data_IF_739334615718
#
_entry.id   IF_739334615718
#
_cell.length_a   1.000
_cell.length_b   1.000
_cell.length_c   1.000
_cell.angle_alpha   90.00
_cell.angle_beta   90.00
_cell.angle_gamma   90.00
#
_symmetry.space_group_name_H-M   'P 1'
#
loop_
_entity.id
_entity.type
_entity.pdbx_description
1 polymer ?
#
# COMPACT_ATOMS: atom_id res chain seq x y z
N UNK A 1 -8.38 5.61 1.89
CA UNK A 1 -7.63 4.10 1.39
C UNK A 1 -6.07 4.15 2.57
N UNK A 2 -6.87 3.69 3.43
CA UNK A 2 -6.10 3.97 5.37
C UNK A 2 -5.00 3.04 5.59
N UNK A 3 -4.39 2.79 4.38
CA UNK A 3 -2.91 1.89 4.31
C UNK A 3 -1.23 3.08 4.53
N UNK A 4 -1.90 3.89 3.30
CA UNK A 4 -0.61 4.78 2.40
C UNK A 4 0.63 4.88 3.80
N UNK A 5 0.39 5.49 4.67
CA UNK A 5 1.50 5.70 5.92
C UNK A 5 2.20 3.84 5.88
N UNK A 6 1.50 3.07 6.39
CA UNK A 6 1.52 1.77 6.72
C UNK A 6 2.70 1.45 5.91
N UNK A 7 2.38 1.52 4.54
CA UNK A 7 3.12 1.39 3.69
C UNK A 7 4.82 2.03 3.24
N UNK A 8 4.05 3.31 3.96
CA UNK A 8 5.42 4.21 3.90
C UNK A 8 6.53 4.26 5.01
N UNK A 9 6.02 3.27 5.92
CA UNK A 9 7.50 3.15 7.00
C UNK A 9 8.07 1.59 6.42
N UNK A 10 7.67 0.48 6.19
CA UNK A 10 8.66 -0.09 5.53
C UNK A 10 9.25 0.20 4.61
N UNK A 11 9.15 1.52 3.36
CA UNK A 11 9.82 1.52 2.64
C UNK A 11 10.96 2.68 2.87
N UNK A 12 10.43 3.17 3.53
CA UNK A 12 11.47 4.11 4.44
C UNK A 12 12.41 3.22 5.11
N UNK A 13 12.46 2.09 6.26
CA UNK A 13 13.46 0.79 6.25
C UNK A 13 13.95 0.46 5.37
N UNK A 14 13.42 0.22 4.09
CA UNK A 14 14.40 -0.27 2.76
C UNK A 14 15.06 0.86 2.64
N UNK A 15 14.84 1.88 2.59
CA UNK A 15 15.70 3.51 2.37
C UNK A 15 16.77 3.32 3.02
N UNK A 16 16.49 3.49 4.59
CA UNK A 16 17.89 3.40 5.58
C UNK A 16 18.62 1.99 5.22
N UNK A 17 17.79 1.11 4.94
CA UNK A 17 19.19 -0.06 4.51
C UNK A 17 20.16 -0.27 3.23
N UNK A 18 18.95 0.12 2.20
CA UNK A 18 20.42 0.45 0.96
C UNK A 18 21.28 1.48 1.46
N UNK A 19 21.21 2.42 2.11
CA UNK A 19 21.80 3.24 2.46
C UNK A 19 23.13 2.83 2.96
N UNK A 20 22.22 2.04 4.56
CA UNK A 20 23.48 1.28 5.30
C UNK A 20 24.64 0.23 4.66
N UNK A 21 24.01 -0.74 3.55
CA UNK A 21 24.42 -1.16 3.25
C UNK A 21 25.51 -0.57 2.20
N UNK A 22 25.16 0.14 1.63
CA UNK A 22 26.29 1.27 0.92
C UNK A 22 27.65 1.79 1.31
N UNK A 23 27.06 2.06 2.43
CA UNK A 23 28.00 2.93 3.73
C UNK A 23 29.22 1.62 3.93
N UNK A 24 28.65 0.23 4.43
CA UNK A 24 29.13 -0.91 4.75
C UNK A 24 30.14 -1.46 3.40
N UNK A 25 29.43 -1.89 2.19
CA UNK A 25 29.80 -2.62 1.15
C UNK A 25 30.68 -1.86 -0.04
N UNK A 26 30.13 -0.61 0.00
CA UNK A 26 30.31 0.10 -1.71
C UNK A 26 29.81 -0.02 -2.43
N UNK A 27 28.38 -1.24 -2.13
CA UNK A 27 28.21 -1.89 -3.17
C UNK A 27 26.51 -1.05 -3.42
N UNK A 28 26.05 -0.71 -4.89
CA UNK A 28 25.09 -0.29 -5.62
C UNK A 28 24.59 -0.87 -6.50
N UNK A 29 23.39 -1.04 -7.04
CA UNK A 29 22.68 -1.72 -7.92
C UNK A 29 21.51 -0.69 -8.94
N UNK A 30 21.24 -1.13 -9.78
CA UNK A 30 20.29 -0.65 -10.85
C UNK A 30 18.60 -0.62 -9.99
N UNK A 31 18.61 -1.83 -9.36
CA UNK A 31 17.52 -2.23 -8.33
C UNK A 31 17.47 -0.95 -7.08
N UNK A 32 18.19 -0.72 -6.92
CA UNK A 32 18.73 -0.17 -5.90
C UNK A 32 18.00 1.27 -5.97
N UNK A 33 18.91 1.59 -6.91
CA UNK A 33 18.67 2.95 -7.83
C UNK A 33 17.26 3.55 -8.41
N UNK A 34 16.74 2.27 -8.62
CA UNK A 34 15.48 2.09 -9.03
C UNK A 34 14.29 2.71 -8.18
N UNK A 35 14.40 1.34 -7.15
CA UNK A 35 13.82 2.13 -5.64
C UNK A 35 13.93 3.25 -5.24
N UNK A 36 15.02 4.10 -5.40
CA UNK A 36 14.78 5.09 -4.42
C UNK A 36 14.49 6.41 -5.10
N UNK A 37 14.32 6.19 -6.46
CA UNK A 37 13.87 6.99 -7.42
C UNK A 37 12.06 6.83 -7.36
N UNK A 38 11.51 5.94 -7.13
CA UNK A 38 10.27 5.39 -7.28
C UNK A 38 10.05 5.86 -6.35
N UNK A 39 10.34 5.72 -5.07
CA UNK A 39 9.87 6.71 -3.45
C UNK A 39 10.17 7.72 -3.56
N UNK A 40 11.11 8.53 -4.36
CA UNK A 40 10.86 10.07 -4.34
C UNK A 40 9.82 10.48 -5.52
N UNK A 41 9.75 9.64 -6.13
CA UNK A 41 8.19 9.84 -7.30
C UNK A 41 6.68 9.82 -6.66
N UNK A 42 7.51 8.84 -5.64
CA UNK A 42 5.44 8.54 -5.08
C UNK A 42 5.34 9.75 -3.50
N UNK A 43 6.92 9.94 -2.89
CA UNK A 43 6.57 10.60 -2.24
C UNK A 43 7.15 12.33 -1.80
N UNK A 44 7.11 12.85 -3.12
CA UNK A 44 7.96 13.99 -3.64
C UNK A 44 6.74 15.20 -3.20
N UNK A 45 5.38 14.66 -3.74
CA UNK A 45 4.74 15.55 -3.11
C UNK A 45 3.94 15.84 -1.43
N UNK A 46 4.14 16.67 -0.84
CA UNK A 46 3.98 17.05 0.53
C UNK A 46 2.34 16.88 0.92
N UNK A 47 1.39 17.39 -0.47
CA UNK A 47 0.08 17.23 -0.49
C UNK A 47 -0.41 15.46 -0.13
N UNK A 48 -0.06 14.72 -0.80
CA UNK A 48 -0.22 13.40 -0.76
C UNK A 48 0.11 13.08 0.55
N UNK A 49 1.51 13.14 1.41
CA UNK A 49 1.92 12.89 2.67
C UNK A 49 1.11 13.56 3.78
N UNK A 50 0.27 14.92 3.42
CA UNK A 50 -0.31 15.23 4.62
C UNK A 50 -1.75 14.32 4.47
N UNK A 51 -2.42 14.37 3.55
CA UNK A 51 -3.76 13.73 3.05
C UNK A 51 -3.37 12.29 3.58
N UNK A 52 -2.49 11.41 3.69
CA UNK A 52 -2.21 10.16 3.99
C UNK A 52 -1.92 10.28 5.31
N UNK A 53 -1.62 11.15 6.28
CA UNK A 53 -1.53 11.74 7.60
C UNK A 53 -3.27 11.80 8.32
N UNK A 54 -3.97 12.48 7.15
CA UNK A 54 -4.81 13.28 7.76
C UNK A 54 -6.12 12.22 7.75
N UNK A 55 -5.90 10.86 7.19
CA UNK A 55 -6.64 9.52 6.62
C UNK A 55 -6.37 8.72 7.76
N UNK A 56 -4.95 8.42 8.60
CA UNK A 56 -4.42 8.02 9.50
C UNK A 56 -5.13 8.12 10.95
N UNK A 57 -5.22 9.66 10.99
CA UNK A 57 -5.61 10.39 12.47
C UNK A 57 -7.20 9.73 12.25
N UNK A 58 -8.29 10.48 11.40
CA UNK A 58 -9.45 10.28 10.59
C UNK A 58 -9.91 8.84 11.74
N UNK A 59 -9.00 7.77 10.51
CA UNK A 59 -9.61 6.32 10.24
C UNK A 59 -8.95 5.60 11.95
N UNK A 60 -8.11 5.73 12.57
CA UNK A 60 -7.69 5.33 13.76
C UNK A 60 -8.21 5.71 15.07
N UNK A 61 -8.11 5.02 16.38
CA UNK A 61 -7.68 5.31 17.45
C UNK A 61 -6.71 5.73 17.96
N UNK A 62 -6.86 6.94 18.96
CA UNK A 62 -5.20 8.01 19.60
C UNK A 62 -4.39 7.12 19.84
N UNK A 63 -4.38 6.26 20.06
CA UNK A 63 -3.17 5.17 20.55
C UNK A 63 -2.15 5.29 19.44
N UNK A 64 -3.36 4.23 18.41
CA UNK A 64 -2.94 3.44 16.88
C UNK A 64 -2.36 4.48 16.32
N UNK A 65 -2.56 5.91 16.12
CA UNK A 65 -2.09 6.85 14.80
C UNK A 65 -0.90 6.64 15.64
N UNK A 66 -0.85 7.59 16.97
CA UNK A 66 0.41 7.80 17.46
C UNK A 66 1.48 7.15 17.47
N UNK A 67 1.24 5.72 17.41
CA UNK A 67 2.59 4.81 17.72
C UNK A 67 3.10 4.66 16.23
N UNK A 68 1.89 4.25 14.77
CA UNK A 68 1.70 4.53 13.69
C UNK A 68 3.14 6.09 13.52
N UNK A 69 3.01 7.02 13.89
CA UNK A 69 3.94 8.33 13.63
C UNK A 69 4.90 8.67 14.55
N UNK A 70 4.85 7.71 15.49
CA UNK A 70 6.28 7.65 15.96
C UNK A 70 7.26 6.62 15.28
N UNK A 71 6.66 5.38 14.84
CA UNK A 71 7.50 4.67 13.94
C UNK A 71 7.95 5.67 12.99
N UNK A 72 7.24 6.15 12.13
CA UNK A 72 7.53 6.84 11.12
C UNK A 72 8.83 8.04 10.89
N UNK A 73 8.49 8.59 12.12
CA UNK A 73 9.33 9.80 12.60
C UNK A 73 10.87 9.14 12.65
N UNK A 74 10.85 8.24 13.12
CA UNK A 74 11.84 7.04 13.65
C UNK A 74 13.00 6.79 12.16
N UNK A 75 12.06 6.77 11.82
CA UNK A 75 12.87 5.86 10.47
C UNK A 75 13.08 7.26 9.55
N UNK A 76 12.49 8.24 9.68
CA UNK A 76 12.76 9.59 8.99
C UNK A 76 14.17 10.03 9.41
N UNK A 77 14.08 10.30 10.99
CA UNK A 77 15.58 10.99 11.19
C UNK A 77 16.77 10.32 11.27
N UNK A 78 16.60 8.33 11.31
CA UNK A 78 17.81 7.88 11.13
C UNK A 78 18.22 8.10 9.59
N UNK A 79 17.09 8.29 8.73
CA UNK A 79 17.54 8.24 7.29
C UNK A 79 18.44 9.74 7.12
N UNK A 80 18.01 10.92 7.80
CA UNK A 80 18.08 12.07 7.90
C UNK A 80 19.76 12.47 8.29
N UNK A 81 19.94 11.36 9.80
CA UNK A 81 21.06 11.32 10.05
C UNK A 81 22.67 10.66 9.47
N UNK A 82 21.94 9.42 8.35
CA UNK A 82 22.74 8.83 7.90
C UNK A 82 23.12 9.69 6.66
N UNK A 83 22.11 10.28 6.11
CA UNK A 83 22.80 11.07 4.82
C UNK A 83 23.56 12.79 5.21
N UNK A 84 23.46 13.32 6.58
CA UNK A 84 24.30 14.05 7.06
C UNK A 84 25.78 13.72 7.28
N UNK A 85 26.12 12.81 7.91
CA UNK A 85 26.88 12.37 8.17
C UNK A 85 27.85 11.41 6.90
N UNK A 86 27.15 10.79 5.98
CA UNK A 86 27.81 10.32 4.82
C UNK A 86 26.78 10.74 3.46
N UNK A 87 27.02 11.89 2.68
CA UNK A 87 26.36 12.12 1.52
C UNK A 87 26.24 11.03 0.51
N UNK A 88 25.48 10.88 0.33
CA UNK A 88 25.45 9.52 -0.58
C UNK A 88 25.40 9.63 -2.02
N UNK A 89 26.55 9.11 -2.98
CA UNK A 89 26.15 9.12 -4.49
C UNK A 89 26.67 10.27 -4.98
N UNK A 90 27.66 10.52 -5.86
CA UNK A 90 28.08 10.98 -6.47
C UNK A 90 27.51 10.78 -7.89
N UNK A 91 26.95 11.39 -8.70
CA UNK A 91 26.50 11.16 -10.12
C UNK A 91 26.63 10.53 -10.46
N UNK A 92 28.39 10.57 -10.91
CA UNK A 92 29.48 9.15 -11.41
C UNK A 92 28.78 7.67 -10.86
N UNK A 93 27.93 7.58 -9.53
CA UNK A 93 27.85 6.19 -9.25
C UNK A 93 26.19 5.57 -10.23
N UNK A 94 25.83 6.83 -9.86
CA UNK A 94 24.38 6.25 -10.67
C UNK A 94 24.28 6.35 -11.97
N UNK A 95 24.98 7.32 -12.66
CA UNK A 95 25.42 6.93 -13.73
C UNK A 95 26.17 5.57 -14.74
N UNK A 96 26.80 5.09 -13.34
CA UNK A 96 27.76 3.73 -13.89
C UNK A 96 26.69 2.47 -13.65
N UNK A 97 25.91 2.86 -12.97
CA UNK A 97 24.75 1.74 -12.10
C UNK A 97 24.12 1.55 -13.16
N UNK A 98 23.12 2.47 -13.95
CA UNK A 98 22.38 2.88 -15.18
C UNK A 98 22.76 2.99 -16.66
N UNK A 99 23.92 3.08 -16.78
CA UNK A 99 24.70 2.32 -18.04
C UNK A 99 24.87 0.92 -17.90
N UNK A 100 25.50 0.23 -17.27
CA UNK A 100 25.96 -0.90 -16.66
C UNK A 100 24.35 -1.87 -16.85
N UNK A 101 22.78 -1.21 -16.80
CA UNK A 101 22.13 -1.85 -16.85
C UNK A 101 21.34 -1.88 -18.47
N UNK A 102 21.89 -0.16 -18.88
CA UNK A 102 21.61 -0.08 -20.21
C UNK A 102 22.12 -0.88 -21.18
N UNK A 103 23.26 -1.55 -20.98
CA UNK A 103 24.39 -2.13 -21.89
C UNK A 103 24.05 -3.87 -21.56
N UNK A 104 23.46 -4.03 -20.65
CA UNK A 104 23.51 -5.68 -20.07
C UNK A 104 23.07 -6.93 -21.19
N UNK A 105 22.73 -6.62 -22.39
CA UNK A 105 22.78 -7.29 -23.45
C UNK A 105 23.57 -7.28 -24.70
N UNK A 106 24.67 -6.03 -24.75
CA UNK A 106 25.66 -5.99 -25.69
C UNK A 106 26.80 -6.97 -25.85
N UNK A 107 27.08 -7.79 -24.54
CA UNK A 107 27.68 -9.26 -25.36
C UNK A 107 26.91 -10.31 -25.78
N UNK A 108 25.80 -10.32 -25.43
CA UNK A 108 24.38 -10.87 -25.68
C UNK A 108 24.57 -11.39 -27.44
N UNK A 109 24.22 -10.38 -27.81
CA UNK A 109 24.13 -9.09 -29.20
C UNK A 109 25.07 -9.52 -29.78
N UNK A 110 26.18 -9.20 -29.53
CA UNK A 110 27.15 -9.43 -30.14
C UNK A 110 27.85 -10.68 -30.39
N UNK A 111 27.35 -11.89 -29.20
CA UNK A 111 27.49 -13.15 -29.56
C UNK A 111 26.53 -13.91 -30.65
N UNK A 112 25.09 -13.24 -30.54
CA UNK A 112 24.60 -13.94 -31.41
C UNK A 112 24.48 -13.08 -32.81
N UNK A 113 25.19 -11.86 -33.11
CA UNK A 113 25.55 -11.46 -34.38
C UNK A 113 26.53 -11.73 -35.03
N UNK A 114 27.39 -12.71 -34.03
CA UNK A 114 28.52 -14.07 -34.79
C UNK A 114 27.77 -15.15 -34.91
N UNK A 115 27.14 -15.51 -34.84
CA UNK A 115 26.40 -16.69 -34.70
C UNK A 115 25.63 -16.76 -36.27
N UNK A 116 24.49 -15.39 -36.35
CA UNK A 116 24.24 -14.49 -37.56
C UNK A 116 24.63 -14.68 -39.03
N UNK A 117 25.95 -14.14 -38.66
CA UNK A 117 26.72 -14.17 -39.35
C UNK A 117 27.42 -15.11 -40.37
N UNK A 118 28.04 -16.23 -38.95
CA UNK A 118 28.11 -17.44 -40.01
C UNK A 118 27.51 -18.52 -40.66
N UNK A 119 25.76 -18.23 -40.56
CA UNK A 119 24.98 -18.93 -41.21
C UNK A 119 24.98 -18.03 -42.42
N UNK A 120 25.53 -16.72 -42.74
CA UNK A 120 25.01 -16.12 -44.01
C UNK A 120 25.86 -16.63 -45.09
N UNK A 121 27.03 -17.09 -45.10
CA UNK A 121 27.56 -18.29 -45.91
C UNK A 121 27.20 -19.48 -46.65
N UNK A 122 26.55 -20.56 -45.58
CA UNK A 122 25.64 -21.50 -46.53
C UNK A 122 24.58 -20.95 -46.86
N UNK A 123 24.00 -20.37 -46.32
CA UNK A 123 22.56 -19.83 -46.65
C UNK A 123 22.91 -19.09 -48.48
N UNK A 124 23.50 -18.11 -48.44
CA UNK A 124 23.69 -17.90 -49.75
C UNK A 124 24.64 -18.77 -50.73
N UNK A 125 25.35 -19.78 -50.29
CA UNK A 125 25.93 -20.97 -50.88
C UNK A 125 24.47 -21.95 -51.27
N UNK A 126 23.71 -22.43 -50.50
CA UNK A 126 22.39 -22.62 -50.98
C UNK A 126 21.83 -22.28 -51.58
N UNK A 127 21.10 -21.37 -51.73
CA UNK A 127 20.80 -20.16 -52.75
C UNK A 127 21.30 -20.02 -53.97
N UNK A 128 22.45 -19.87 -53.92
CA UNK A 128 23.05 -20.13 -55.39
C UNK A 128 22.87 -21.47 -56.19
N UNK A 129 22.83 -22.57 -55.29
CA UNK A 129 22.88 -23.41 -56.05
C UNK A 129 21.17 -24.19 -55.92
N UNK A 130 19.91 -23.24 -55.37
CA UNK A 130 18.84 -23.85 -55.96
C UNK A 130 18.27 -22.80 -57.35
N UNK A 131 19.24 -21.79 -57.26
CA UNK A 131 18.57 -20.12 -58.02
C UNK A 131 19.37 -20.98 -59.41
N UNK A 132 20.36 -21.75 -59.26
CA UNK A 132 21.23 -21.78 -61.02
C UNK A 132 20.91 -23.19 -61.25
N UNK A 133 19.93 -23.83 -60.67
CA UNK A 133 19.03 -25.20 -61.25
C UNK A 133 18.87 -25.18 -62.44
N UNK A 134 18.12 -24.25 -62.52
CA UNK A 134 16.92 -24.12 -63.37
C UNK A 134 17.51 -23.39 -64.69
N UNK A 135 19.29 -23.32 -64.92
CA UNK A 135 20.02 -22.99 -66.06
C UNK A 135 20.53 -24.15 -66.41
N UNK A 136 20.61 -24.99 -66.02
CA UNK A 136 21.12 -26.40 -66.42
C UNK A 136 20.21 -27.50 -67.01
N UNK A 137 20.17 -28.44 -67.72
CA UNK A 137 19.75 -29.58 -67.86
C UNK A 137 19.77 -30.53 -66.27
N UNK A 138 18.59 -30.56 -64.86
CA UNK A 138 18.85 -31.92 -64.39
C UNK A 138 17.57 -32.65 -64.35
N UNK A 139 17.17 -33.07 -63.07
CA UNK A 139 16.42 -34.34 -62.70
C UNK A 139 15.61 -33.53 -61.60
N UNK A 140 14.54 -33.77 -61.77
CA UNK A 140 13.28 -33.26 -60.37
C UNK A 140 13.47 -33.10 -58.55
N UNK A 141 14.52 -35.09 -58.83
CA UNK A 141 14.76 -35.12 -57.67
C UNK A 141 16.25 -34.18 -57.07
N UNK A 142 17.45 -34.01 -58.08
CA UNK A 142 18.40 -32.94 -58.09
C UNK A 142 17.52 -31.28 -57.54
N UNK A 143 16.66 -30.85 -58.50
CA UNK A 143 16.09 -29.80 -58.02
C UNK A 143 15.02 -29.84 -56.51
N UNK A 144 14.49 -30.67 -55.63
CA UNK A 144 14.05 -30.98 -54.80
C UNK A 144 14.64 -31.40 -54.09
N UNK A 145 15.81 -31.50 -53.79
CA UNK A 145 17.59 -32.01 -53.02
C UNK A 145 17.66 -30.52 -52.43
N UNK A 146 18.23 -29.19 -54.05
CA UNK A 146 18.40 -28.06 -53.81
C UNK A 146 17.80 -27.14 -53.07
N UNK A 147 16.00 -27.44 -53.26
CA UNK A 147 15.07 -26.42 -52.54
C UNK A 147 15.36 -26.58 -51.50
N UNK A 148 15.42 -28.21 -50.89
CA UNK A 148 15.00 -28.49 -49.31
C UNK A 148 16.51 -28.00 -48.53
N UNK A 149 17.60 -28.24 -49.18
CA UNK A 149 18.67 -27.75 -48.43
C UNK A 149 18.72 -26.22 -48.53
N UNK A 150 18.45 -25.51 -49.55
CA UNK A 150 17.69 -23.75 -49.17
C UNK A 150 17.11 -23.74 -48.01
N UNK A 151 15.83 -24.07 -47.90
CA UNK A 151 15.06 -24.21 -47.27
C UNK A 151 15.03 -24.40 -45.83
N UNK A 152 15.68 -25.37 -45.31
CA UNK A 152 16.50 -25.69 -44.46
C UNK A 152 17.66 -24.73 -43.45
N UNK A 153 18.61 -24.23 -45.01
CA UNK A 153 19.58 -23.30 -44.25
C UNK A 153 19.04 -21.87 -43.74
N UNK A 154 17.53 -21.55 -44.67
CA UNK A 154 16.84 -20.44 -44.37
C UNK A 154 16.21 -20.53 -43.23
N UNK A 155 15.55 -20.99 -42.73
CA UNK A 155 15.28 -21.69 -41.81
C UNK A 155 15.76 -21.68 -40.57
N UNK A 156 17.22 -22.53 -40.32
CA UNK A 156 18.28 -21.96 -39.63
C UNK A 156 18.28 -20.74 -39.50
N UNK A 157 18.92 -19.72 -40.26
CA UNK A 157 19.30 -18.71 -40.54
C UNK A 157 18.16 -17.47 -39.69
N UNK A 158 16.74 -17.60 -40.37
CA UNK A 158 15.78 -16.91 -39.69
C UNK A 158 15.75 -17.28 -38.67
N UNK A 159 15.47 -18.32 -37.58
CA UNK A 159 15.73 -18.47 -36.48
C UNK A 159 16.71 -17.98 -35.74
N UNK A 160 18.05 -17.53 -35.89
CA UNK A 160 18.94 -17.51 -35.40
C UNK A 160 19.00 -15.85 -35.40
N UNK A 161 18.21 -15.06 -36.06
CA UNK A 161 17.89 -13.79 -36.44
C UNK A 161 16.85 -13.50 -35.93
N UNK A 162 15.75 -14.23 -35.70
CA UNK A 162 14.72 -13.65 -34.77
C UNK A 162 14.94 -13.76 -33.31
N UNK A 163 15.57 -14.68 -32.63
CA UNK A 163 16.80 -14.32 -31.46
C UNK A 163 17.79 -13.18 -31.32
N UNK A 164 18.24 -12.51 -32.52
CA UNK A 164 19.12 -11.64 -32.54
C UNK A 164 17.76 -10.01 -32.19
N UNK A 165 16.87 -10.27 -32.96
CA UNK A 165 16.16 -8.89 -33.21
C UNK A 165 15.63 -9.13 -31.78
N UNK A 166 15.00 -9.92 -31.29
CA UNK A 166 14.59 -10.04 -29.88
C UNK A 166 15.57 -9.68 -28.62
N UNK A 167 16.73 -9.89 -28.81
CA UNK A 167 17.74 -9.11 -28.01
C UNK A 167 17.83 -8.00 -28.19
N UNK A 168 17.69 -7.01 -29.76
CA UNK A 168 17.82 -5.79 -29.43
C UNK A 168 16.25 -5.15 -29.04
N UNK A 169 15.72 -6.14 -29.17
CA UNK A 169 14.05 -5.21 -28.43
C UNK A 169 14.43 -5.42 -27.07
N UNK A 170 15.48 -5.97 -26.25
CA UNK A 170 15.63 -6.46 -24.65
C UNK A 170 16.41 -5.44 -24.46
N UNK A 171 17.50 -4.85 -25.04
CA UNK A 171 18.23 -3.55 -24.97
C UNK A 171 17.35 -2.40 -25.23
N UNK A 172 16.80 -2.33 -26.00
CA UNK A 172 16.02 -1.09 -26.54
C UNK A 172 15.35 -0.90 -24.72
N UNK A 173 14.41 -1.61 -24.50
CA UNK A 173 13.62 -1.85 -23.40
C UNK A 173 14.90 -1.39 -22.25
N UNK A 174 15.67 -2.19 -21.97
CA UNK A 174 16.16 -1.77 -20.91
C UNK A 174 17.26 -0.26 -20.60
N UNK A 175 17.63 -0.03 -22.19
CA UNK A 175 17.71 1.46 -22.47
C UNK A 175 16.74 2.53 -21.59
N UNK A 176 15.83 2.16 -22.43
CA UNK A 176 14.60 2.80 -21.69
C UNK A 176 13.76 3.22 -20.49
N UNK A 177 14.19 1.83 -20.08
CA UNK A 177 13.58 1.66 -18.81
C UNK A 177 14.79 2.84 -17.61
N UNK A 178 16.25 2.73 -17.65
CA UNK A 178 17.33 3.07 -17.43
C UNK A 178 17.44 4.51 -17.23
N UNK A 179 16.93 5.15 -18.13
CA UNK A 179 17.01 6.46 -18.52
C UNK A 179 15.83 7.40 -17.72
N UNK A 180 15.04 6.68 -17.77
CA UNK A 180 13.84 7.46 -16.47
C UNK A 180 14.19 7.44 -15.13
N UNK A 181 15.81 6.83 -14.34
CA UNK A 181 16.63 6.26 -13.29
C UNK A 181 17.91 7.22 -13.42
N UNK A 182 17.76 7.74 -14.12
CA UNK A 182 19.54 8.48 -14.04
C UNK A 182 19.77 9.36 -13.29
N UNK A 183 18.72 10.02 -13.08
CA UNK A 183 18.44 11.62 -11.87
C UNK A 183 19.22 10.94 -10.58
N UNK A 184 19.90 11.86 -10.11
CA UNK A 184 20.05 11.45 -8.70
C UNK A 184 19.25 12.63 -8.05
N UNK A 185 18.12 11.72 -7.33
CA UNK A 185 17.33 12.14 -6.51
C UNK A 185 17.29 11.84 -4.95
N UNK A 186 18.48 11.88 -4.09
CA UNK A 186 19.08 11.52 -3.19
C UNK A 186 19.28 12.86 -2.61
N UNK A 187 20.12 14.04 -2.74
CA UNK A 187 19.93 15.19 -2.66
C UNK A 187 18.52 15.78 -2.13
N UNK A 188 17.45 15.92 -3.35
CA UNK A 188 15.84 16.02 -3.21
C UNK A 188 15.29 15.59 -2.45
N UNK A 189 15.65 13.89 -1.75
CA UNK A 189 14.68 13.22 -0.90
C UNK A 189 14.84 13.63 0.43
N UNK A 190 16.34 13.93 0.67
CA UNK A 190 17.14 14.88 1.71
C UNK A 190 16.43 16.18 1.92
N UNK A 191 16.36 17.18 1.17
CA UNK A 191 15.30 18.25 0.85
C UNK A 191 13.60 18.42 1.16
N UNK A 192 13.34 17.31 0.48
CA UNK A 192 11.98 16.89 0.88
C UNK A 192 10.83 17.40 1.98
N UNK A 193 11.88 17.15 3.30
CA UNK A 193 11.63 16.73 4.10
C UNK A 193 11.74 18.11 5.22
N UNK A 194 12.26 19.01 4.31
CA UNK A 194 12.24 20.79 5.49
C UNK A 194 12.78 21.75 4.76
N UNK A 195 13.00 21.96 3.90
CA UNK A 195 12.99 23.37 2.41
C UNK A 195 12.30 24.67 3.02
N UNK A 196 11.38 24.16 3.43
CA UNK A 196 10.40 25.34 3.98
C UNK A 196 10.83 26.35 5.47
N UNK A 197 10.90 24.76 6.64
CA UNK A 197 11.51 25.42 7.64
C UNK A 197 13.05 25.94 7.50
N UNK A 198 13.96 24.86 7.14
CA UNK A 198 15.59 25.25 7.42
C UNK A 198 15.77 26.41 6.53
N UNK A 199 15.17 27.08 5.51
CA UNK A 199 15.48 28.57 5.01
C UNK A 199 15.30 29.67 6.02
N UNK A 200 14.31 29.31 6.57
CA UNK A 200 13.96 30.26 7.59
C UNK A 200 14.77 30.01 9.00
N UNK A 201 15.78 29.12 9.30
CA UNK A 201 16.65 29.12 10.36
C UNK A 201 17.69 29.28 9.82
N UNK A 202 18.17 29.24 8.45
CA UNK A 202 19.32 29.44 7.72
C UNK A 202 19.39 31.33 7.47
N UNK A 203 18.19 32.00 7.80
CA UNK A 203 17.99 33.52 7.25
C UNK A 203 18.18 33.76 9.43
N UNK A 204 18.27 33.29 10.32
CA UNK A 204 18.27 33.39 11.44
C UNK A 204 16.74 33.75 12.01
N UNK A 205 15.63 33.57 11.16
CA UNK A 205 14.23 34.25 11.65
C UNK A 205 13.74 33.14 12.78
N UNK A 206 14.21 31.94 12.83
CA UNK A 206 13.09 31.11 13.93
C UNK A 206 14.57 30.18 14.41
N UNK A 207 14.07 30.05 15.76
CA UNK A 207 15.25 29.15 16.73
C UNK A 207 14.36 27.45 16.71
N UNK A 208 15.21 26.86 17.10
CA UNK A 208 14.92 25.09 17.06
C UNK A 208 13.69 24.84 18.07
N UNK A 209 13.75 25.94 19.20
CA UNK A 209 12.92 25.47 20.31
C UNK A 209 11.04 26.15 19.82
N UNK A 210 11.04 26.99 18.92
CA UNK A 210 10.28 27.65 18.63
C UNK A 210 9.68 27.10 17.53
N UNK A 211 10.71 26.49 16.42
CA UNK A 211 9.94 25.32 15.43
C UNK A 211 9.06 24.40 15.91
N UNK A 212 9.29 24.05 17.02
CA UNK A 212 8.96 22.81 18.32
C UNK A 212 7.36 22.78 18.52
N UNK A 213 7.67 24.30 18.99
CA UNK A 213 6.25 24.76 19.42
C UNK A 213 5.28 25.18 18.74
N UNK A 214 5.64 25.45 16.98
CA UNK A 214 4.76 25.57 16.11
C UNK A 214 4.40 24.79 16.02
N UNK A 215 5.16 23.56 15.62
CA UNK A 215 4.62 21.93 15.59
C UNK A 215 3.38 22.03 16.34
N UNK A 216 4.07 21.67 17.61
CA UNK A 216 2.70 21.51 18.90
C UNK A 216 1.34 22.18 18.27
N UNK A 217 1.49 23.53 18.42
CA UNK A 217 0.28 24.17 18.11
C UNK A 217 -0.51 24.56 16.70
N UNK A 218 0.41 23.64 15.76
CA UNK A 218 -0.82 23.51 14.33
C UNK A 218 -1.33 22.40 15.04
N UNK A 219 -0.89 21.28 15.28
CA UNK A 219 -1.20 19.94 15.61
C UNK A 219 -2.10 20.07 16.53
N UNK A 220 -2.23 21.04 17.36
CA UNK A 220 -3.42 21.33 18.24
C UNK A 220 -4.35 21.58 17.84
N UNK A 221 -4.21 23.04 17.36
CA UNK A 221 -5.51 23.66 16.04
C UNK A 221 -6.13 23.07 15.39
N UNK A 222 -5.53 22.39 14.07
CA UNK A 222 -6.23 21.28 13.76
C UNK A 222 -6.86 20.37 14.05
N UNK A 223 -6.76 19.58 15.40
CA UNK A 223 -7.32 18.96 16.29
C UNK A 223 -8.59 19.51 17.32
N UNK A 224 -8.22 20.80 17.39
CA UNK A 224 -9.59 21.22 18.13
C UNK A 224 -10.80 21.75 16.69
N UNK A 225 -9.98 21.89 15.34
CA UNK A 225 -10.95 22.61 14.54
C UNK A 225 -11.65 20.92 14.18
N UNK A 226 -11.17 19.89 14.09
CA UNK A 226 -11.53 18.87 13.57
C UNK A 226 -12.55 18.00 14.66
N UNK A 227 -12.18 18.54 15.96
CA UNK A 227 -13.10 18.14 17.04
C UNK A 227 -14.80 19.37 17.09
N UNK A 228 -14.41 20.24 16.29
CA UNK A 228 -15.81 21.53 16.10
C UNK A 228 -16.44 21.23 14.89
N UNK A 229 -15.79 19.82 14.46
CA UNK A 229 -16.38 20.24 13.05
C UNK A 229 -17.70 19.08 13.25
N UNK A 230 -18.90 19.68 13.81
CA UNK A 230 -20.11 19.49 13.40
C UNK A 230 -20.86 18.55 12.40
N UNK A 231 -19.83 18.52 10.80
CA UNK A 231 -20.49 17.90 9.78
C UNK A 231 -19.65 16.36 9.29
N UNK A 232 -18.29 16.24 10.58
CA UNK A 232 -17.94 14.73 10.68
C UNK A 232 -18.68 14.14 12.01
N UNK A 233 -18.91 14.57 13.03
CA UNK A 233 -19.38 13.97 14.17
C UNK A 233 -20.62 14.53 14.49
N UNK A 234 -21.54 14.47 13.54
CA UNK A 234 -22.79 15.38 13.56
C UNK A 234 -24.12 14.08 14.25
N UNK A 235 -23.90 14.07 15.84
CA UNK A 235 -24.80 13.73 17.09
C UNK A 235 -26.47 13.60 16.95
N UNK A 236 -26.98 12.67 16.27
CA UNK A 236 -28.30 12.83 16.68
C UNK A 236 -29.17 13.23 17.84
N UNK A 237 -29.59 14.08 18.08
CA UNK A 237 -30.51 13.73 19.97
C UNK A 237 -31.39 12.97 19.50
N UNK A 238 -31.18 11.89 20.64
CA UNK A 238 -31.89 10.64 20.91
C UNK A 238 -32.87 11.28 21.38
N UNK A 239 -33.35 11.73 21.96
CA UNK A 239 -34.75 12.35 22.50
C UNK A 239 -34.76 11.65 24.22
N UNK A 240 -33.55 10.67 24.27
CA UNK A 240 -33.73 9.70 25.88
C UNK A 240 -32.59 10.19 26.60
N UNK A 241 -32.94 10.82 27.70
CA UNK A 241 -32.32 10.80 29.42
C UNK A 241 -31.11 9.66 29.76
N UNK A 242 -30.31 9.98 30.04
CA UNK A 242 -29.16 9.25 30.37
C UNK A 242 -29.97 8.24 31.58
N UNK A 243 -29.70 6.58 31.42
CA UNK A 243 -30.47 6.14 32.49
C UNK A 243 -29.33 5.56 33.46
N UNK A 244 -28.01 6.08 33.60
CA UNK A 244 -27.06 6.23 34.38
C UNK A 244 -26.80 7.48 35.35
N UNK A 245 -27.21 8.60 35.29
CA UNK A 245 -26.66 9.86 35.86
C UNK A 245 -28.25 10.71 35.70
N UNK A 246 -29.10 10.24 34.63
CA UNK A 246 -30.57 10.82 34.79
C UNK A 246 -30.15 12.15 34.47
N UNK A 247 -29.26 13.21 34.70
CA UNK A 247 -29.06 14.43 34.02
C UNK A 247 -28.66 14.58 32.53
N UNK A 248 -27.77 13.84 32.10
CA UNK A 248 -27.28 13.86 30.47
C UNK A 248 -28.50 12.91 29.74
N UNK A 249 -28.46 13.71 28.13
CA UNK A 249 -29.28 13.62 27.43
C UNK A 249 -28.07 11.98 26.42
N UNK A 250 -28.71 11.24 25.87
CA UNK A 250 -27.97 10.05 25.38
C UNK A 250 -27.78 10.47 23.77
N UNK A 251 -26.52 10.44 22.80
CA UNK A 251 -26.57 10.96 21.47
C UNK A 251 -25.87 10.09 20.44
N UNK A 252 -26.84 10.17 19.75
CA UNK A 252 -26.48 8.83 18.88
C UNK A 252 -25.62 9.02 17.76
N UNK A 253 -24.35 8.40 17.36
CA UNK A 253 -23.24 8.48 16.75
C UNK A 253 -23.45 7.37 15.73
N UNK A 254 -22.91 6.76 14.90
CA UNK A 254 -23.13 5.83 13.90
C UNK A 254 -22.50 4.21 14.38
N UNK A 255 -21.64 3.96 15.30
CA UNK A 255 -21.16 2.65 16.41
C UNK A 255 -21.68 2.61 17.68
N UNK A 256 -21.72 4.10 18.24
CA UNK A 256 -22.14 3.89 19.76
C UNK A 256 -23.54 5.13 20.18
N UNK A 257 -23.75 4.98 21.25
CA UNK A 257 -24.83 6.24 21.41
C UNK A 257 -24.11 6.48 23.18
N UNK A 258 -23.31 7.76 23.18
CA UNK A 258 -23.14 8.13 24.26
C UNK A 258 -23.80 8.86 25.06
N UNK A 259 -23.66 9.46 26.60
CA UNK A 259 -24.00 10.48 27.49
C UNK A 259 -23.28 11.30 27.07
N UNK A 260 -24.08 13.01 26.85
CA UNK A 260 -22.89 14.13 26.76
C UNK A 260 -23.05 14.92 27.76
N UNK A 261 -23.39 14.33 29.41
CA UNK A 261 -22.67 14.62 30.69
C UNK A 261 -21.15 13.87 30.58
N UNK A 262 -20.03 14.88 30.54
CA UNK A 262 -18.57 14.19 30.89
C UNK A 262 -18.46 13.79 31.57
N UNK A 263 -18.90 14.03 32.82
CA UNK A 263 -18.63 12.48 33.97
C UNK A 263 -19.62 11.32 33.95
N UNK A 264 -20.15 11.65 33.34
CA UNK A 264 -20.91 10.35 33.29
C UNK A 264 -20.33 9.45 32.00
N UNK A 265 -20.69 9.96 30.67
CA UNK A 265 -20.04 9.43 29.35
C UNK A 265 -20.08 7.85 29.06
N UNK A 266 -21.65 7.46 29.81
CA UNK A 266 -21.92 6.06 29.26
C UNK A 266 -21.84 5.88 28.17
N UNK A 267 -21.12 4.61 27.79
CA UNK A 267 -20.78 4.30 26.35
C UNK A 267 -22.23 3.20 25.78
N UNK A 268 -22.93 3.23 24.74
CA UNK A 268 -23.41 1.97 24.39
C UNK A 268 -23.49 1.50 23.09
N UNK A 269 -22.72 0.58 22.69
CA UNK A 269 -22.08 -0.23 21.41
C UNK A 269 -23.53 -0.60 20.78
N UNK A 270 -24.11 -0.18 19.46
CA UNK A 270 -25.08 -0.92 18.80
C UNK A 270 -24.68 -1.88 18.06
N UNK A 271 -23.49 -2.57 18.05
CA UNK A 271 -22.91 -3.80 17.51
C UNK A 271 -23.41 -5.44 19.06
N UNK A 272 -24.09 -5.98 18.57
CA UNK A 272 -23.77 -6.97 19.88
C UNK A 272 -23.88 -8.57 19.42
N UNK A 273 -22.94 -9.20 19.68
CA UNK A 273 -22.89 -10.87 19.11
C UNK A 273 -23.18 -10.42 17.27
N UNK A 274 -22.31 -9.90 16.62
CA UNK A 274 -22.50 -10.13 15.61
C UNK A 274 -24.15 -9.48 15.08
N UNK A 275 -24.96 -8.84 15.76
CA UNK A 275 -25.71 -7.74 14.67
C UNK A 275 -25.78 -6.62 15.60
N UNK A 276 -26.04 -5.64 14.45
CA UNK A 276 -26.21 -3.78 15.22
C UNK A 276 -27.73 -4.24 15.48
N UNK A 277 -28.07 -3.09 16.77
CA UNK A 277 -29.32 -2.79 16.98
C UNK A 277 -29.92 -1.99 16.44
N UNK A 278 -31.48 -1.25 15.57
CA UNK A 278 -31.39 -0.48 15.16
C UNK A 278 -31.85 0.92 16.28
N UNK A 279 -32.36 1.88 15.83
CA UNK A 279 -32.57 3.47 16.31
C UNK A 279 -33.34 2.93 17.61
N UNK A 280 -34.93 2.52 16.95
CA UNK A 280 -35.95 1.88 17.86
C UNK A 280 -35.57 1.07 19.29
N UNK A 281 -34.62 0.29 18.81
CA UNK A 281 -34.14 -0.75 20.01
C UNK A 281 -33.46 -0.25 20.59
N UNK A 282 -32.19 0.80 20.69
CA UNK A 282 -31.60 1.33 21.63
C UNK A 282 -32.06 2.27 22.26
N UNK A 283 -33.19 2.63 21.79
CA UNK A 283 -34.21 3.53 22.48
C UNK A 283 -34.58 2.99 23.92
N UNK A 284 -35.52 1.95 22.99
CA UNK A 284 -36.13 0.56 23.81
C UNK A 284 -34.89 0.20 25.01
N UNK A 285 -33.70 0.34 25.12
CA UNK A 285 -32.58 -0.40 25.76
C UNK A 285 -32.34 0.78 27.15
N UNK A 286 -32.45 2.37 26.51
CA UNK A 286 -32.63 3.54 26.86
C UNK A 286 -33.39 4.20 28.21
N UNK A 287 -34.57 3.80 27.29
CA UNK A 287 -35.89 3.89 28.16
C UNK A 287 -36.11 3.28 29.27
N UNK A 288 -36.33 1.78 28.93
CA UNK A 288 -37.14 0.53 29.56
C UNK A 288 -36.00 0.05 30.31
N UNK A 289 -35.00 -0.30 29.88
CA UNK A 289 -33.55 -0.86 30.40
C UNK A 289 -33.62 -2.18 29.67
N UNK A 290 -34.21 -2.77 28.96
CA UNK A 290 -34.36 -3.64 28.41
C UNK A 290 -34.67 -3.53 26.73
N UNK A 291 -34.64 -4.38 25.58
CA UNK A 291 -35.32 -4.56 24.74
C UNK A 291 -36.43 -5.91 24.71
N UNK A 292 -37.17 -5.75 23.23
CA UNK A 292 -38.15 -6.37 22.74
C UNK A 292 -36.81 -8.00 22.83
N UNK A 293 -37.82 -9.09 23.24
CA UNK A 293 -36.97 -10.22 21.94
C UNK A 293 -36.72 -10.34 20.47
N UNK A 294 -34.88 -9.79 20.28
CA UNK A 294 -34.27 -9.78 19.28
C UNK A 294 -33.49 -11.47 18.55
N UNK A 295 -33.87 -11.19 17.63
CA UNK A 295 -33.70 -12.43 17.07
C UNK A 295 -32.04 -12.39 15.94
N UNK A 296 -31.72 -13.57 16.07
CA UNK A 296 -30.53 -13.29 15.04
C UNK A 296 -29.07 -12.67 15.36
N UNK A 297 -28.79 -12.85 16.78
CA UNK A 297 -27.52 -12.69 17.29
C UNK A 297 -26.59 -14.17 17.18
N UNK A 298 -25.18 -13.77 17.00
CA UNK A 298 -24.82 -14.89 16.39
C UNK A 298 -23.76 -15.48 18.04
N UNK A 299 -23.25 -16.23 18.31
CA UNK A 299 -22.44 -16.92 19.42
C UNK A 299 -20.92 -16.98 18.67
N UNK A 300 -20.31 -16.97 19.69
CA UNK A 300 -18.66 -17.67 19.58
C UNK A 300 -18.32 -18.57 18.36
N UNK A 301 -19.36 -20.06 18.95
CA UNK A 301 -19.26 -20.73 17.74
C UNK A 301 -20.38 -20.26 16.11
N UNK A 302 -20.45 -19.49 15.91
CA UNK A 302 -21.27 -19.36 15.01
C UNK A 302 -22.45 -19.40 14.76
N UNK A 303 -23.41 -20.13 15.66
CA UNK A 303 -24.71 -20.91 15.64
C UNK A 303 -25.77 -19.30 16.53
N UNK A 304 -26.82 -19.33 15.49
CA UNK A 304 -27.81 -18.28 15.54
C UNK A 304 -28.87 -18.37 17.18
N UNK A 305 -28.56 -17.26 17.81
CA UNK A 305 -29.75 -17.47 18.93
C UNK A 305 -30.76 -16.15 18.89
N UNK A 306 -31.76 -15.97 19.65
CA UNK A 306 -32.76 -15.41 20.02
C UNK A 306 -32.43 -14.82 21.84
N UNK A 307 -32.50 -13.49 22.03
CA UNK A 307 -31.85 -12.90 23.09
C UNK A 307 -33.05 -11.31 23.69
N UNK A 308 -33.18 -10.86 24.81
CA UNK A 308 -33.39 -9.83 25.13
C UNK A 308 -32.06 -9.05 25.39
N UNK A 309 -31.43 -8.08 25.39
CA UNK A 309 -30.50 -7.25 25.67
C UNK A 309 -31.26 -6.35 26.60
N UNK A 310 -30.23 -6.55 27.98
CA UNK A 310 -30.78 -5.19 28.99
C UNK A 310 -29.76 -4.95 29.41
N UNK A 311 -29.61 -3.48 30.55
CA UNK A 311 -28.83 -3.48 31.51
C UNK A 311 -28.31 -4.65 32.91
N UNK A 312 -27.16 -4.50 32.62
CA UNK A 312 -26.80 -5.54 34.37
C UNK A 312 -26.78 -3.50 35.62
N UNK A 313 -26.25 -4.29 36.85
CA UNK A 313 -26.43 -3.33 37.74
C UNK A 313 -25.77 -2.33 37.59
N UNK A 314 -24.26 -2.61 36.86
CA UNK A 314 -23.32 -1.24 36.48
C UNK A 314 -23.73 -0.55 35.19
N UNK A 315 -24.77 -0.61 34.27
CA UNK A 315 -25.31 -0.26 33.46
C UNK A 315 -24.30 -1.41 31.59
N UNK A 316 -23.56 -2.13 31.74
CA UNK A 316 -23.36 -2.89 31.07
C UNK A 316 -24.92 -3.47 30.21
N UNK A 317 -24.12 -3.53 29.25
CA UNK A 317 -25.38 -4.65 28.39
C UNK A 317 -25.12 -5.92 28.23
N UNK A 318 -25.86 -7.24 28.70
CA UNK A 318 -26.00 -8.05 28.69
C UNK A 318 -27.25 -8.93 28.29
N UNK A 319 -27.33 -9.86 27.96
CA UNK A 319 -28.43 -11.43 27.09
C UNK A 319 -29.00 -12.17 28.19
N UNK A 320 -30.60 -11.53 28.64
CA UNK A 320 -31.65 -12.27 28.78
C UNK A 320 -32.29 -13.19 27.87
N UNK A 321 -32.41 -14.25 28.25
CA UNK A 321 -32.94 -15.42 27.40
C UNK A 321 -34.56 -15.82 28.25
N UNK A 322 -35.43 -16.01 27.30
CA UNK A 322 -36.59 -16.37 27.83
C UNK A 322 -36.41 -17.72 28.27
N UNK A 323 -37.34 -18.29 29.54
CA UNK A 323 -37.05 -19.51 29.84
C UNK A 323 -38.06 -20.97 29.08
N UNK A 324 -37.18 -21.71 28.71
CA UNK A 324 -37.59 -22.52 28.06
C UNK A 324 -38.83 -23.68 28.76
N UNK A 325 -40.42 -22.88 27.84
CA UNK A 325 -41.59 -24.26 28.29
C UNK A 325 -41.31 -25.15 28.39
N UNK A 326 -41.51 -26.09 29.39
CA UNK A 326 -41.50 -27.42 29.88
C UNK A 326 -42.59 -27.81 29.05
N UNK A 327 -42.87 -28.94 28.00
CA UNK A 327 -44.21 -29.30 27.66
C UNK A 327 -44.37 -30.67 28.54
N UNK A 328 -45.17 -30.62 28.95
CA UNK A 328 -45.86 -31.69 30.28
C UNK A 328 -46.38 -32.70 29.04
N UNK A 329 -45.86 -33.87 29.33
CA UNK A 329 -46.46 -35.32 28.65
C UNK A 329 -47.98 -35.10 28.86
N UNK A 330 -48.87 -35.58 28.23
CA UNK A 330 -49.86 -36.07 28.47
C UNK A 330 -50.41 -37.48 27.44
N UNK A 331 -50.43 -38.33 28.26
CA UNK A 331 -51.28 -39.81 27.89
C UNK A 331 -52.44 -39.89 27.44
N UNK A 332 -52.44 -40.67 26.03
CA UNK A 332 -53.43 -41.56 25.90
C UNK A 332 -54.94 -41.25 26.03
N UNK A 333 -56.31 -41.38 24.80
CA UNK A 333 -56.26 -42.53 24.18
C UNK A 333 -58.02 -42.18 24.21
N UNK A 334 -57.92 -42.95 22.84
CA UNK A 334 -59.04 -43.53 22.05
C UNK A 334 -59.46 -43.17 20.65
N UNK A 335 -59.37 -44.33 19.82
CA UNK A 335 -61.09 -45.37 20.03
C UNK A 335 -60.54 -46.86 19.63
#
# INVERSE_FOLDING_TARGET
>A
MAGEIQIMIPQYGELNRIYSDFIVSHTFSFDKQKFITDFYKQYNDTKAFEAAILELVLDKQKEKYTLILNSLRTEIEKNILIYEKHPLFDDEIISRVCYNFADRYDADIKAQLEVTQKLSKPLNEAYNRYDSIGYRVHTAAEEKQAEKEYERCKAEYEKEKEELDRLYELERQARKESLQYIENCCGDIYKLKWEKELARIERGELSDDTFRKEIEAYTREITSELISCDKLFGSRDSGCACPKCGTGRMRFYGKVVRCDNTECGLPVFRLKAGRTLSDDEIKDLLTEGHTKLLKGFKSKQGKSFDAVVAFDGEYNTTFVFPEAKKDKKFSGRKK
#
